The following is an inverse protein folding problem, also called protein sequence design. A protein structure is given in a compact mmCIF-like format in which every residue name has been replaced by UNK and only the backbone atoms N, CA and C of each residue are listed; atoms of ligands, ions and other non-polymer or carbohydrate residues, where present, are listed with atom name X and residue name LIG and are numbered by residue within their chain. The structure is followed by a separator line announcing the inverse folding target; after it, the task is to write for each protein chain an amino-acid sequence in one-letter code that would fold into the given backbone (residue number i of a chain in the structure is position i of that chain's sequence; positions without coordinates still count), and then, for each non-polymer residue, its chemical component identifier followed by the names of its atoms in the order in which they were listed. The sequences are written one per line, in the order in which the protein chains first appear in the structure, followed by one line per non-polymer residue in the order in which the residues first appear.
data_IF_446551534079
#
_entry.id   IF_446551534079
#
_cell.length_a   1.000
_cell.length_b   1.000
_cell.length_c   1.000
_cell.angle_alpha   90.00
_cell.angle_beta   90.00
_cell.angle_gamma   90.00
#
_symmetry.space_group_name_H-M   'P 1'
#
loop_
_entity.id
_entity.type
_entity.pdbx_description
1 polymer ?
#
# COMPACT_ATOMS: atom_id res chain seq x y z
N UNK A 1 5.19 14.50 9.94
CA UNK A 1 4.82 14.82 9.07
C UNK A 1 3.53 13.66 8.12
N UNK A 2 2.90 13.59 7.47
CA UNK A 2 1.98 12.49 6.81
C UNK A 2 2.24 12.87 5.13
N UNK A 3 2.47 11.56 4.63
CA UNK A 3 3.18 11.84 3.10
C UNK A 3 2.54 10.13 2.78
N UNK A 4 2.05 10.49 1.27
CA UNK A 4 1.25 9.08 0.37
C UNK A 4 2.45 8.72 -0.53
N UNK A 5 4.10 10.00 -0.76
CA UNK A 5 4.88 9.39 -1.07
C UNK A 5 5.73 8.21 -0.47
N UNK A 6 5.54 6.77 -0.89
CA UNK A 6 6.63 5.86 -0.05
C UNK A 6 8.11 5.84 -0.73
N UNK A 7 8.57 7.17 -1.48
CA UNK A 7 10.09 7.39 -1.92
C UNK A 7 10.52 8.10 -0.82
N UNK A 8 10.21 8.63 0.33
CA UNK A 8 10.54 9.21 1.05
C UNK A 8 10.71 8.53 2.38
N UNK A 9 10.13 7.15 2.05
CA UNK A 9 10.69 6.12 3.30
C UNK A 9 12.01 5.83 3.21
N UNK A 10 12.52 5.59 2.27
CA UNK A 10 13.99 5.14 1.56
C UNK A 10 14.77 6.42 2.49
N UNK A 11 14.51 7.55 2.62
CA UNK A 11 15.89 8.29 2.84
C UNK A 11 16.05 8.23 4.09
N UNK A 12 15.23 8.11 4.98
CA UNK A 12 15.15 7.51 6.39
C UNK A 12 15.78 6.24 6.99
N UNK A 13 16.77 6.07 8.05
CA UNK A 13 17.05 5.17 8.15
C UNK A 13 16.32 4.34 9.10
N UNK A 14 15.52 4.67 10.23
CA UNK A 14 14.81 4.66 10.93
C UNK A 14 13.55 3.97 10.99
N UNK A 15 13.53 2.99 11.70
CA UNK A 15 11.47 2.22 11.21
C UNK A 15 10.84 2.29 12.54
N UNK A 16 11.32 2.47 13.77
CA UNK A 16 10.71 2.46 14.76
C UNK A 16 9.78 3.94 14.99
N UNK A 17 9.36 4.86 14.08
CA UNK A 17 9.08 6.11 14.04
C UNK A 17 7.89 6.27 12.95
N UNK A 18 7.69 5.26 12.14
CA UNK A 18 6.98 5.10 10.69
C UNK A 18 5.47 4.99 10.88
N UNK A 19 4.49 4.84 10.53
CA UNK A 19 3.56 4.74 10.43
C UNK A 19 2.74 4.20 9.60
N UNK A 20 2.22 3.64 9.33
CA UNK A 20 1.64 3.46 8.09
C UNK A 20 0.08 3.09 8.82
N UNK A 21 -1.25 4.17 8.02
CA UNK A 21 -2.56 4.18 7.84
C UNK A 21 -2.96 3.67 6.53
N UNK A 22 -3.81 2.45 7.40
CA UNK A 22 -4.34 1.76 6.00
C UNK A 22 -6.26 2.03 6.57
N UNK A 23 -7.14 1.86 5.50
CA UNK A 23 -8.48 1.55 5.31
C UNK A 23 -9.06 0.49 5.06
N UNK A 24 -8.76 -0.72 5.72
CA UNK A 24 -9.15 -1.95 5.57
C UNK A 24 -10.95 -2.32 6.69
N UNK A 25 -11.44 -2.19 5.85
CA UNK A 25 -13.09 -2.28 7.04
C UNK A 25 -12.42 -1.11 7.81
N UNK A 26 -11.65 -0.87 8.43
CA UNK A 26 -11.53 0.19 9.47
C UNK A 26 -10.34 1.25 9.63
N UNK A 27 -10.10 2.11 9.60
CA UNK A 27 -8.63 3.12 10.03
C UNK A 27 -7.86 2.14 11.05
N UNK A 28 -6.89 1.54 10.16
CA UNK A 28 -5.81 0.76 11.20
C UNK A 28 -4.30 1.73 11.27
N UNK A 29 -3.78 1.59 12.19
CA UNK A 29 -2.40 2.36 12.41
C UNK A 29 -1.69 1.39 12.53
N UNK A 30 -0.23 0.68 11.64
CA UNK A 30 0.52 -0.43 12.31
C UNK A 30 1.61 0.71 12.00
N UNK A 31 3.04 -0.03 12.70
CA UNK A 31 4.33 0.58 12.55
C UNK A 31 4.99 -0.22 11.68
N UNK A 32 5.45 0.61 10.97
CA UNK A 32 6.40 -0.04 10.34
C UNK A 32 7.45 -1.30 10.70
N UNK A 33 8.32 -1.03 11.74
CA UNK A 33 9.33 -1.98 12.09
C UNK A 33 8.57 -3.07 12.64
N UNK A 34 7.19 -2.96 13.18
CA UNK A 34 6.19 -4.35 12.94
C UNK A 34 6.76 -4.91 11.56
N UNK A 35 6.20 -4.51 10.57
CA UNK A 35 5.94 -5.22 9.67
C UNK A 35 7.53 -5.31 8.59
N UNK A 36 8.42 -4.58 9.03
CA UNK A 36 9.36 -4.38 8.22
C UNK A 36 10.64 -4.89 8.75
N UNK A 37 10.80 -6.50 9.82
CA UNK A 37 11.87 -6.94 10.17
C UNK A 37 13.26 -6.31 9.62
N UNK A 38 12.83 -6.95 8.03
CA UNK A 38 14.34 -7.05 7.68
C UNK A 38 14.67 -5.31 7.48
N UNK A 39 16.30 -5.41 7.55
CA UNK A 39 16.16 -3.75 7.50
C UNK A 39 16.82 -3.74 5.91
N UNK A 40 17.21 -4.84 5.37
CA UNK A 40 17.78 -5.12 3.96
C UNK A 40 16.50 -4.63 2.61
N UNK A 41 15.72 -4.72 3.09
CA UNK A 41 14.76 -4.45 1.79
C UNK A 41 14.14 -2.91 1.96
N UNK A 42 14.43 -1.90 1.13
CA UNK A 42 13.61 -0.96 0.43
C UNK A 42 12.82 -1.10 0.78
N UNK A 43 12.29 0.47 1.72
CA UNK A 43 10.99 0.66 2.56
C UNK A 43 9.77 0.93 1.18
N UNK A 44 10.32 1.50 0.24
CA UNK A 44 9.45 2.10 -1.00
C UNK A 44 8.98 1.05 -1.47
N UNK A 45 9.79 -0.06 -1.91
CA UNK A 45 9.48 -1.28 -2.94
C UNK A 45 8.55 -2.31 -1.98
N UNK A 46 8.92 -2.35 -0.70
CA UNK A 46 7.67 -3.25 0.31
C UNK A 46 6.53 -2.58 0.54
N UNK A 47 6.45 -1.43 0.55
CA UNK A 47 5.10 -0.69 -0.26
C UNK A 47 4.30 -0.32 -1.28
N UNK A 48 5.20 -1.25 -2.14
CA UNK A 48 4.68 -1.38 -3.27
C UNK A 48 4.20 -2.18 -4.14
N UNK A 49 4.77 -3.34 -3.21
CA UNK A 49 5.13 -5.12 -3.65
C UNK A 49 3.93 -5.58 -2.89
N UNK A 50 2.78 -4.85 -2.67
CA UNK A 50 1.82 -5.49 -1.74
C UNK A 50 2.65 -6.40 -0.17
N UNK A 51 3.56 -6.29 -0.04
CA UNK A 51 4.42 -6.81 1.23
C UNK A 51 3.88 -6.41 2.60
N UNK A 52 3.31 -4.99 2.30
CA UNK A 52 2.27 -4.69 3.40
C UNK A 52 0.92 -5.01 3.44
N UNK A 53 0.50 -6.21 2.82
CA UNK A 53 -1.48 -6.39 2.17
C UNK A 53 -2.21 -5.55 2.30
N UNK A 54 -2.87 -5.14 1.02
CA UNK A 54 -4.27 -4.10 1.23
C UNK A 54 -3.27 -2.78 0.39
N UNK A 55 -2.38 -3.02 0.01
CA UNK A 55 -1.51 -1.86 -0.91
C UNK A 55 -2.01 -1.52 -2.63
N UNK A 56 -2.34 -3.16 -3.18
CA UNK A 56 -2.50 -3.23 -4.10
C UNK A 56 -4.51 -3.33 -4.61
N UNK A 57 -4.80 -3.13 -5.36
CA UNK A 57 -6.41 -3.49 -5.38
C UNK A 57 -6.27 -4.83 -5.70
N UNK A 58 -7.85 -5.16 -5.23
CA UNK A 58 -8.16 -6.66 -5.05
C UNK A 58 -7.88 -6.51 -6.97
N UNK A 59 -7.10 -8.20 -7.33
CA UNK A 59 -7.48 -8.13 -8.60
C UNK A 59 -8.56 -8.97 -9.43
N UNK A 60 -9.88 -9.49 -8.78
CA UNK A 60 -11.07 -9.69 -8.81
C UNK A 60 -11.71 -8.25 -9.11
N UNK A 61 -11.53 -7.01 -7.92
CA UNK A 61 -12.10 -5.75 -8.28
C UNK A 61 -11.10 -5.09 -9.46
N UNK A 62 -10.25 -5.23 -9.97
CA UNK A 62 -9.66 -5.06 -11.67
C UNK A 62 -9.93 -5.49 -12.54
N UNK A 63 -10.47 -6.99 -12.37
CA UNK A 63 -11.04 -7.68 -13.54
C UNK A 63 -12.31 -7.62 -13.80
N UNK A 64 -13.55 -7.13 -12.69
CA UNK A 64 -14.32 -6.69 -12.93
C UNK A 64 -14.60 -5.31 -13.52
N UNK A 65 -13.59 -3.96 -12.88
CA UNK A 65 -13.79 -2.97 -14.11
C UNK A 65 -12.75 -3.31 -15.29
N UNK A 66 -12.34 -4.18 -15.19
CA UNK A 66 -11.92 -4.38 -16.75
C UNK A 66 -12.99 -5.32 -17.64
N UNK A 67 -13.52 -6.02 -17.30
CA UNK A 67 -14.97 -6.37 -17.85
C UNK A 67 -15.76 -5.54 -17.90
N UNK A 68 -15.85 -4.73 -17.09
CA UNK A 68 -17.27 -3.33 -17.19
C UNK A 68 -16.80 -2.01 -18.35
N UNK A 69 -15.52 -1.97 -18.30
CA UNK A 69 -14.94 -0.86 -19.17
C UNK A 69 -15.23 -1.87 -20.63
N UNK A 70 -14.76 -2.83 -21.14
CA UNK A 70 -14.75 -3.67 -22.20
C UNK A 70 -16.42 -4.08 -22.50
N UNK A 71 -17.43 -3.95 -21.79
CA UNK A 71 -18.86 -4.84 -21.88
C UNK A 71 -19.50 -3.19 -22.03
N UNK A 72 -19.06 -2.02 -21.96
CA UNK A 72 -19.69 -0.82 -22.20
C UNK A 72 -20.60 -0.06 -21.14
N UNK A 73 -20.40 -1.23 -20.18
CA UNK A 73 -21.57 -1.46 -18.58
C UNK A 73 -21.38 0.16 -17.68
N UNK A 74 -20.66 0.56 -18.20
CA UNK A 74 -20.27 2.14 -17.35
C UNK A 74 -21.25 3.35 -18.42
N UNK A 75 -21.92 3.87 -17.99
CA UNK A 75 -22.58 5.04 -18.69
C UNK A 75 -21.81 6.12 -17.76
N UNK A 76 -20.81 7.01 -18.49
CA UNK A 76 -20.51 8.01 -18.06
C UNK A 76 -21.81 9.28 -18.40
#
# INVERSE_FOLDING_TARGET
FSTHYSELLDEFSRNDNIYITRNVDRITIQKLSDILKRTDIKKSDAFKSDYLKGTAPSYDAYLQLKKAIMHGAIKL
#
